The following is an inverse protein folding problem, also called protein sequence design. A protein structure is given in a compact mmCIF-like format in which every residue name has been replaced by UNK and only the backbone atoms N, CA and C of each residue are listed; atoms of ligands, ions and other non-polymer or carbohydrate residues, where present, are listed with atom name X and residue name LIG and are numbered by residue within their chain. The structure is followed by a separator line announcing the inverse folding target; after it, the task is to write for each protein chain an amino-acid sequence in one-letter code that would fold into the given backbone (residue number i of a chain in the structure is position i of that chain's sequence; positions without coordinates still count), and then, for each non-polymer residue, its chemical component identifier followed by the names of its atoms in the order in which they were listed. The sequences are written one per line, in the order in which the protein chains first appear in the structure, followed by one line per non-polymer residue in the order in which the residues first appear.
data_IF_081151765123
#
_entry.id   IF_081151765123
#
_cell.length_a   1.000
_cell.length_b   1.000
_cell.length_c   1.000
_cell.angle_alpha   90.00
_cell.angle_beta   90.00
_cell.angle_gamma   90.00
#
_symmetry.space_group_name_H-M   'P 1'
#
loop_
_entity.id
_entity.type
_entity.pdbx_description
1 polymer ?
#
# COMPACT_ATOMS: atom_id res chain seq x y z
N UNK A 1 -7.59 -45.69 -5.40
CA UNK A 1 -8.09 -44.30 -7.05
C UNK A 1 -9.24 -44.11 -7.08
N UNK A 2 -10.44 -43.27 -6.58
CA UNK A 2 -11.65 -43.22 -6.85
C UNK A 2 -12.54 -42.72 -5.23
N UNK A 3 -12.02 -41.37 -4.53
CA UNK A 3 -12.61 -40.91 -3.59
C UNK A 3 -12.69 -39.50 -3.79
N UNK A 4 -11.94 -38.86 -4.30
CA UNK A 4 -11.28 -37.54 -3.85
C UNK A 4 -11.62 -36.67 -5.37
N UNK A 5 -12.84 -37.19 -6.03
CA UNK A 5 -13.74 -35.65 -7.07
C UNK A 5 -14.90 -35.99 -6.43
N UNK A 6 -15.54 -35.54 -5.20
CA UNK A 6 -16.96 -35.91 -5.27
C UNK A 6 -17.16 -34.34 -4.63
N UNK A 7 -16.57 -33.45 -4.06
CA UNK A 7 -17.21 -32.36 -3.01
C UNK A 7 -16.60 -31.20 -3.91
N UNK A 8 -17.02 -31.24 -4.93
CA UNK A 8 -16.84 -29.51 -5.77
C UNK A 8 -18.18 -29.58 -6.56
N UNK A 9 -19.14 -29.41 -5.50
CA UNK A 9 -20.49 -29.01 -6.16
C UNK A 9 -21.28 -28.56 -5.01
N UNK A 10 -21.50 -27.65 -4.49
CA UNK A 10 -21.82 -26.26 -4.17
C UNK A 10 -21.15 -25.00 -3.96
N UNK A 11 -20.65 -24.55 -5.58
CA UNK A 11 -20.20 -22.97 -5.68
C UNK A 11 -21.41 -22.02 -5.78
N UNK A 12 -22.45 -21.60 -4.46
CA UNK A 12 -22.85 -20.50 -4.55
C UNK A 12 -22.27 -19.46 -5.20
N UNK A 13 -22.76 -18.67 -6.50
CA UNK A 13 -21.93 -17.24 -6.87
C UNK A 13 -21.85 -16.62 -5.88
N UNK A 14 -20.35 -16.25 -5.88
CA UNK A 14 -20.08 -14.75 -4.88
C UNK A 14 -20.87 -13.81 -5.21
N UNK A 15 -21.64 -12.78 -5.01
CA UNK A 15 -22.13 -11.66 -5.08
C UNK A 15 -20.92 -10.89 -5.85
N UNK A 16 -21.23 -9.68 -6.47
CA UNK A 16 -20.26 -9.03 -7.14
C UNK A 16 -20.03 -7.11 -6.59
N UNK A 17 -19.00 -7.07 -6.53
CA UNK A 17 -18.41 -5.45 -6.19
C UNK A 17 -18.42 -4.55 -7.46
N UNK A 18 -19.48 -3.47 -7.31
CA UNK A 18 -19.70 -2.93 -7.67
C UNK A 18 -19.33 -0.95 -7.28
N UNK A 19 -17.80 -1.17 -7.50
CA UNK A 19 -17.46 1.13 -6.97
C UNK A 19 -17.63 2.00 -8.09
N UNK A 20 -18.47 2.71 -7.42
CA UNK A 20 -18.42 4.27 -7.99
C UNK A 20 -16.87 4.93 -7.70
N UNK A 21 -16.09 5.25 -8.59
CA UNK A 21 -14.64 6.16 -8.15
C UNK A 21 -14.76 7.21 -8.62
N UNK A 22 -14.18 8.08 -7.84
CA UNK A 22 -13.96 9.63 -8.20
C UNK A 22 -12.83 9.78 -7.48
N UNK A 23 -12.42 11.31 -8.21
CA UNK A 23 -11.32 12.20 -7.79
C UNK A 23 -10.86 12.79 -6.93
N UNK A 24 -12.18 12.84 -6.40
CA UNK A 24 -12.28 14.12 -4.86
C UNK A 24 -13.42 13.32 -4.62
N UNK A 25 -13.61 13.89 -3.00
CA UNK A 25 -15.10 14.29 -2.13
C UNK A 25 -16.22 15.64 -3.24
N UNK A 26 -17.54 15.18 -3.18
CA UNK A 26 -18.43 15.74 -4.35
C UNK A 26 -18.25 15.70 -5.50
N UNK A 27 -17.77 14.97 -6.20
CA UNK A 27 -18.22 14.53 -7.71
C UNK A 27 -19.36 13.99 -8.05
N UNK A 28 -20.15 13.43 -6.87
CA UNK A 28 -21.03 12.95 -7.37
C UNK A 28 -21.45 11.47 -7.14
N UNK A 29 -20.39 11.06 -6.70
CA UNK A 29 -20.10 9.15 -6.36
C UNK A 29 -21.71 8.54 -5.88
N UNK A 30 -21.63 9.06 -4.47
CA UNK A 30 -22.74 8.38 -3.82
C UNK A 30 -24.28 8.77 -4.61
N UNK A 31 -24.31 10.08 -5.26
CA UNK A 31 -25.62 10.01 -6.18
C UNK A 31 -25.55 9.04 -7.27
N UNK A 32 -24.70 8.85 -8.09
CA UNK A 32 -24.73 7.96 -8.86
C UNK A 32 -24.78 6.00 -8.29
N UNK A 33 -23.82 6.14 -7.58
CA UNK A 33 -24.27 5.03 -6.78
C UNK A 33 -25.68 4.73 -6.43
N UNK A 34 -26.44 5.55 -5.81
CA UNK A 34 -28.20 5.57 -5.46
C UNK A 34 -28.90 5.59 -6.99
N UNK A 35 -29.08 6.37 -7.91
CA UNK A 35 -29.39 6.08 -8.98
C UNK A 35 -29.23 4.64 -9.70
N UNK A 36 -28.09 4.04 -9.70
CA UNK A 36 -27.51 2.49 -9.97
C UNK A 36 -28.59 1.40 -9.39
N UNK A 37 -28.85 1.86 -7.94
CA UNK A 37 -29.28 0.90 -6.61
C UNK A 37 -30.73 1.14 -7.08
N UNK A 38 -31.41 2.20 -7.34
CA UNK A 38 -33.09 2.16 -7.87
C UNK A 38 -33.24 1.83 -9.04
N UNK A 39 -32.43 2.29 -9.99
CA UNK A 39 -32.37 1.20 -11.43
C UNK A 39 -32.41 -0.34 -11.04
N UNK A 40 -31.53 -0.56 -10.29
CA UNK A 40 -31.63 -2.29 -9.95
C UNK A 40 -32.65 -2.77 -9.00
N UNK A 41 -33.58 -1.89 -8.22
CA UNK A 41 -34.94 -2.29 -7.36
C UNK A 41 -35.86 -2.33 -8.18
N UNK A 42 -36.17 -1.58 -9.57
CA UNK A 42 -36.76 -1.53 -10.41
C UNK A 42 -37.32 -2.84 -11.28
N UNK A 43 -36.01 -2.96 -11.39
CA UNK A 43 -35.80 -4.72 -12.08
C UNK A 43 -36.24 -5.43 -11.38
N UNK A 44 -36.24 -5.09 -10.17
CA UNK A 44 -36.97 -6.52 -9.24
C UNK A 44 -36.14 -7.14 -8.62
N UNK A 45 -34.88 -6.60 -8.00
CA UNK A 45 -33.84 -7.00 -7.37
C UNK A 45 -33.70 -6.37 -6.38
N UNK A 46 -33.92 -7.27 -5.03
CA UNK A 46 -33.88 -6.98 -3.85
C UNK A 46 -32.83 -6.19 -2.86
N UNK A 47 -33.68 -4.77 -2.91
CA UNK A 47 -32.12 -3.83 -2.75
C UNK A 47 -32.34 -3.47 -1.20
N UNK A 48 -31.21 -3.54 -0.11
CA UNK A 48 -30.88 -2.85 1.26
C UNK A 48 -30.29 -2.19 1.15
N UNK A 49 -30.42 -1.06 2.28
CA UNK A 49 -29.52 0.11 2.72
C UNK A 49 -28.68 0.14 3.52
N UNK A 50 -27.38 -0.41 3.73
CA UNK A 50 -26.48 -0.91 4.57
C UNK A 50 -25.78 -0.04 5.40
N UNK A 51 -25.04 1.29 4.84
CA UNK A 51 -24.83 2.28 4.77
C UNK A 51 -24.78 3.54 4.24
N UNK A 52 -25.24 4.49 4.51
CA UNK A 52 -25.03 5.84 3.19
C UNK A 52 -24.58 6.56 5.00
N UNK A 53 -23.82 7.67 4.65
CA UNK A 53 -24.00 9.23 5.21
C UNK A 53 -24.85 10.04 4.93
N UNK A 54 -25.19 10.81 5.87
CA UNK A 54 -26.68 11.71 5.65
C UNK A 54 -25.87 12.50 4.89
N UNK A 55 -26.49 13.26 3.79
CA UNK A 55 -26.27 13.90 2.58
C UNK A 55 -27.16 15.17 2.57
N UNK A 56 -26.87 16.28 3.05
CA UNK A 56 -28.07 17.47 3.03
C UNK A 56 -28.75 17.51 0.96
N UNK A 57 -27.79 17.21 0.09
CA UNK A 57 -28.25 17.14 -1.19
C UNK A 57 -29.09 16.75 -1.55
N UNK A 58 -29.33 15.78 -0.84
CA UNK A 58 -29.99 14.51 -1.26
C UNK A 58 -31.90 15.16 -0.65
N UNK A 59 -31.82 15.59 0.23
CA UNK A 59 -32.89 15.83 1.05
C UNK A 59 -34.18 16.28 0.95
N UNK A 60 -33.96 17.20 -0.61
CA UNK A 60 -35.04 18.15 -0.82
C UNK A 60 -35.75 16.96 -3.14
N UNK A 61 -35.34 16.33 -2.90
CA UNK A 61 -34.97 15.56 -4.75
C UNK A 61 -35.93 14.30 -4.33
N UNK A 62 -36.64 14.03 -5.44
CA UNK A 62 -37.44 12.89 -6.25
C UNK A 62 -36.63 11.93 -5.50
N UNK A 63 -35.62 11.80 -5.02
CA UNK A 63 -33.93 10.31 -5.00
C UNK A 63 -34.41 10.08 -3.67
N UNK A 64 -34.33 11.51 -3.00
CA UNK A 64 -34.47 11.21 -1.41
C UNK A 64 -35.88 10.51 -0.98
N UNK A 65 -36.62 10.87 -1.20
CA UNK A 65 -38.06 10.04 -1.42
C UNK A 65 -38.04 8.92 -1.43
N UNK A 66 -37.49 8.37 -2.67
CA UNK A 66 -37.72 6.85 -3.01
C UNK A 66 -36.83 6.19 -2.28
N UNK A 67 -35.59 6.75 -1.66
CA UNK A 67 -34.84 5.84 -1.03
C UNK A 67 -35.08 6.12 0.47
N UNK A 68 -36.27 7.22 0.65
CA UNK A 68 -36.63 6.85 2.34
C UNK A 68 -37.54 5.69 2.53
N UNK A 69 -38.18 5.03 0.93
CA UNK A 69 -38.92 4.01 0.94
C UNK A 69 -38.55 2.67 0.99
N UNK A 70 -37.13 2.83 0.53
CA UNK A 70 -36.16 1.61 0.66
C UNK A 70 -36.10 1.00 2.25
N UNK A 71 -35.70 -0.31 2.28
CA UNK A 71 -35.23 -1.16 4.03
C UNK A 71 -34.01 -0.46 3.83
N UNK A 72 -33.53 -0.05 5.18
CA UNK A 72 -32.50 0.52 5.57
C UNK A 72 -31.99 -0.18 6.66
N UNK A 73 -30.83 -0.84 7.15
CA UNK A 73 -30.26 -1.68 8.82
C UNK A 73 -29.87 0.14 9.09
N UNK A 74 -30.50 -0.23 10.60
CA UNK A 74 -30.32 1.44 11.37
C UNK A 74 -29.39 1.23 11.96
N UNK A 75 -28.52 0.21 12.57
CA UNK A 75 -27.05 0.08 12.47
C UNK A 75 -26.92 -0.75 11.35
N UNK A 76 -25.78 -0.88 10.53
CA UNK A 76 -25.00 -2.12 10.13
C UNK A 76 -24.70 -2.87 11.00
N UNK A 77 -25.02 -4.02 10.94
CA UNK A 77 -24.56 -5.46 11.21
C UNK A 77 -24.60 -6.70 10.18
N UNK A 78 -23.35 -6.89 10.40
CA UNK A 78 -22.47 -7.93 9.23
C UNK A 78 -23.33 -9.25 9.23
N UNK A 79 -23.69 -9.65 10.53
CA UNK A 79 -24.24 -11.05 10.46
C UNK A 79 -26.19 -10.48 9.78
N UNK A 80 -26.91 -9.73 10.82
CA UNK A 80 -27.67 -9.35 10.01
C UNK A 80 -27.77 -9.72 8.92
N UNK A 81 -27.14 -8.73 7.91
CA UNK A 81 -27.56 -8.52 6.63
C UNK A 81 -26.77 -10.10 5.93
N UNK A 82 -25.88 -10.58 6.39
CA UNK A 82 -25.84 -12.26 5.94
C UNK A 82 -27.13 -12.92 6.39
N UNK A 83 -27.70 -13.09 6.78
CA UNK A 83 -29.12 -13.61 7.55
C UNK A 83 -30.15 -13.04 6.92
N UNK A 84 -30.26 -11.72 6.14
CA UNK A 84 -31.33 -10.91 5.49
C UNK A 84 -31.19 -11.39 3.76
N UNK A 85 -29.63 -11.51 3.88
CA UNK A 85 -29.56 -12.26 2.41
C UNK A 85 -29.97 -11.08 0.63
N UNK A 86 -29.78 -9.89 0.85
CA UNK A 86 -30.70 -9.13 0.05
C UNK A 86 -29.87 -9.51 -1.38
N UNK A 87 -30.03 -9.08 -2.56
CA UNK A 87 -29.52 -9.14 -4.10
C UNK A 87 -28.45 -8.38 -3.90
N UNK A 88 -28.56 -7.14 -3.36
CA UNK A 88 -28.15 -5.89 -3.22
C UNK A 88 -28.00 -5.59 -1.83
N UNK A 89 -26.62 -4.93 -1.59
CA UNK A 89 -26.89 -3.97 -0.88
C UNK A 89 -25.79 -2.44 -0.79
N UNK A 90 -25.92 -1.52 -0.72
CA UNK A 90 -24.99 -0.26 -0.85
C UNK A 90 -24.37 -0.32 0.86
N UNK A 91 -23.74 0.48 0.11
CA UNK A 91 -22.12 0.60 1.40
C UNK A 91 -21.56 1.88 1.19
N UNK A 92 -21.94 2.93 1.48
CA UNK A 92 -21.48 4.21 1.00
C UNK A 92 -19.53 3.76 1.11
N UNK A 93 -18.64 4.60 1.12
CA UNK A 93 -17.65 4.84 1.45
C UNK A 93 -16.69 3.68 2.37
N UNK A 94 -16.07 2.58 1.08
CA UNK A 94 -15.18 1.63 1.30
C UNK A 94 -14.32 1.58 1.99
N UNK A 95 -13.13 2.62 2.35
CA UNK A 95 -12.09 3.07 3.16
C UNK A 95 -12.52 3.61 4.62
N UNK A 96 -13.90 3.71 4.88
CA UNK A 96 -14.31 3.91 6.21
C UNK A 96 -13.62 2.86 7.15
N UNK A 97 -13.40 3.34 8.55
CA UNK A 97 -13.18 2.90 9.89
C UNK A 97 -14.99 2.36 9.96
N UNK A 98 -14.55 0.97 10.49
CA UNK A 98 -16.04 0.62 11.13
C UNK A 98 -16.18 0.83 12.63
N UNK A 99 -17.14 1.40 13.40
CA UNK A 99 -17.49 1.65 14.71
C UNK A 99 -16.61 0.32 15.84
N UNK A 100 -15.87 1.34 16.80
CA UNK A 100 -15.60 0.32 17.79
C UNK A 100 -16.62 -0.59 18.34
N UNK A 101 -15.98 -2.37 18.70
CA UNK A 101 -16.62 -3.07 18.68
C UNK A 101 -17.30 -4.71 16.76
N UNK A 102 -17.01 -3.83 16.02
CA UNK A 102 -17.49 -4.65 15.18
C UNK A 102 -16.67 -5.42 14.81
N UNK A 103 -16.47 -6.84 14.12
CA UNK A 103 -15.99 -8.19 13.53
C UNK A 103 -15.37 -7.17 12.94
N UNK A 104 -15.04 -6.47 12.19
CA UNK A 104 -13.26 -5.72 11.26
C UNK A 104 -13.51 -4.68 11.69
N UNK A 105 -12.39 -4.14 11.51
CA UNK A 105 -11.43 -2.58 11.27
C UNK A 105 -12.30 -1.66 10.79
N UNK A 106 -12.34 -2.38 9.26
CA UNK A 106 -12.64 -1.66 8.06
C UNK A 106 -14.01 -1.91 7.46
N UNK A 107 -14.45 -1.36 6.45
CA UNK A 107 -15.66 -1.74 5.77
C UNK A 107 -14.99 -2.17 4.29
N UNK A 108 -14.12 -2.09 3.71
CA UNK A 108 -14.01 -3.43 2.76
C UNK A 108 -13.78 -4.70 3.41
N UNK A 109 -13.41 -4.79 4.57
CA UNK A 109 -13.76 -6.29 4.74
C UNK A 109 -14.58 -6.91 5.19
N UNK A 110 -15.94 -6.18 5.73
CA UNK A 110 -17.09 -6.65 5.67
C UNK A 110 -17.35 -6.92 4.23
N UNK A 111 -17.41 -6.01 3.62
CA UNK A 111 -17.93 -6.03 2.16
C UNK A 111 -17.00 -7.33 1.38
N UNK A 112 -16.06 -8.06 1.79
CA UNK A 112 -15.43 -9.28 1.55
C UNK A 112 -16.34 -10.32 1.86
N UNK A 113 -16.93 -10.38 3.32
CA UNK A 113 -17.94 -11.22 3.49
C UNK A 113 -18.88 -11.60 2.93
N UNK A 114 -19.85 -10.24 2.66
CA UNK A 114 -21.01 -10.35 2.32
C UNK A 114 -21.06 -11.09 0.74
N UNK A 115 -19.70 -10.38 0.06
CA UNK A 115 -19.37 -10.74 -1.37
C UNK A 115 -19.32 -12.89 -1.57
N UNK A 116 -18.61 -13.03 -0.60
CA UNK A 116 -18.31 -14.45 -0.10
C UNK A 116 -20.11 -15.49 0.23
N UNK A 117 -20.51 -14.24 0.56
CA UNK A 117 -22.13 -14.69 1.23
C UNK A 117 -22.82 -15.05 -0.28
N UNK A 118 -22.60 -14.70 -1.29
CA UNK A 118 -23.67 -14.44 -2.34
C UNK A 118 -24.27 -12.85 -2.30
N UNK A 119 -23.79 -11.85 -1.43
CA UNK A 119 -24.51 -10.66 -1.54
C UNK A 119 -23.98 -9.61 -2.44
N UNK A 120 -24.42 -8.83 -3.39
CA UNK A 120 -23.94 -7.92 -4.15
C UNK A 120 -23.67 -6.62 -3.55
N UNK A 121 -22.58 -5.98 -4.27
CA UNK A 121 -22.67 -4.55 -3.08
C UNK A 121 -22.08 -3.37 -3.68
N UNK A 122 -22.92 -2.33 -3.93
CA UNK A 122 -22.74 -1.26 -4.59
C UNK A 122 -21.55 -0.35 -3.56
N UNK A 123 -21.17 0.16 -3.82
CA UNK A 123 -19.79 1.06 -2.64
C UNK A 123 -19.08 2.33 -3.73
N UNK A 124 -18.50 3.35 -2.98
CA UNK A 124 -18.01 4.56 -3.42
C UNK A 124 -16.86 4.61 -2.79
N UNK A 125 -15.81 5.13 -3.79
CA UNK A 125 -14.34 5.33 -3.29
C UNK A 125 -13.55 6.49 -3.97
N UNK A 126 -13.20 6.88 -3.34
CA UNK A 126 -11.94 8.65 -3.93
C UNK A 126 -10.64 7.95 -4.33
N UNK A 127 -10.26 8.68 -5.32
CA UNK A 127 -8.35 8.34 -5.65
C UNK A 127 -7.58 8.15 -4.47
N UNK A 128 -7.40 9.50 -3.35
CA UNK A 128 -6.87 9.34 -1.98
C UNK A 128 -7.24 8.13 -1.15
N UNK A 129 -7.88 7.43 -1.54
CA UNK A 129 -8.22 6.14 -0.53
C UNK A 129 -7.55 4.94 -0.88
N UNK A 130 -6.93 4.78 -2.18
CA UNK A 130 -6.04 3.83 -2.55
C UNK A 130 -4.97 3.74 -2.32
N UNK A 131 -4.18 2.39 -2.04
CA UNK A 131 -3.15 2.88 -1.20
C UNK A 131 -1.68 3.20 -2.03
N UNK A 132 -1.65 2.97 -2.87
CA UNK A 132 -0.67 3.29 -4.09
C UNK A 132 -0.63 4.54 -4.60
N UNK A 133 -1.67 5.11 -4.24
CA UNK A 133 -2.02 6.83 -5.26
C UNK A 133 -1.70 7.88 -3.98
N UNK A 134 -1.42 7.51 -2.35
CA UNK A 134 -1.50 7.96 -1.39
C UNK A 134 -0.43 9.15 -1.45
N UNK A 135 0.87 8.80 -1.49
CA UNK A 135 1.62 9.77 -1.55
C UNK A 135 1.49 10.84 -2.29
N UNK A 136 1.43 9.72 -3.63
CA UNK A 136 1.02 11.35 -4.74
C UNK A 136 -0.24 12.31 -4.40
N UNK A 137 -1.34 11.60 -3.79
CA UNK A 137 -2.21 12.45 -2.94
C UNK A 137 -1.82 13.33 -2.24
N UNK A 138 -0.76 13.23 -1.12
CA UNK A 138 -0.23 13.79 -0.40
C UNK A 138 0.30 14.83 -1.01
N UNK A 139 1.19 14.41 -1.87
CA UNK A 139 2.51 15.57 -2.63
C UNK A 139 1.33 16.77 -3.33
N UNK A 140 0.48 16.61 -3.56
CA UNK A 140 -0.65 17.36 -4.53
C UNK A 140 -1.19 18.31 -3.76
N UNK A 141 -1.81 18.01 -2.56
CA UNK A 141 -2.96 18.19 -1.87
C UNK A 141 -2.60 18.86 -0.42
N UNK A 142 -1.03 18.39 0.03
CA UNK A 142 -0.43 18.39 1.06
C UNK A 142 -1.58 18.35 2.26
N UNK A 143 -2.46 17.22 2.20
CA UNK A 143 -3.08 16.72 3.59
C UNK A 143 -2.81 15.09 3.05
N UNK A 144 -2.39 14.80 4.21
CA UNK A 144 -2.21 13.07 4.58
C UNK A 144 -3.76 12.14 4.71
N UNK A 145 -3.88 11.59 4.13
CA UNK A 145 -5.17 10.48 3.97
C UNK A 145 -4.73 9.38 4.67
N UNK A 146 -5.61 9.08 5.73
CA UNK A 146 -5.57 7.78 6.76
C UNK A 146 -6.35 6.73 6.51
N UNK A 147 -7.42 6.79 5.71
CA UNK A 147 -8.43 6.02 5.31
C UNK A 147 -8.10 5.47 4.09
N UNK A 148 -7.44 4.40 3.89
CA UNK A 148 -7.41 3.61 2.74
C UNK A 148 -7.64 2.22 2.14
N UNK A 149 -7.32 2.35 1.33
CA UNK A 149 -7.34 0.37 0.78
C UNK A 149 -6.64 -0.09 0.08
N UNK A 150 -6.14 -1.56 0.18
CA UNK A 150 -5.51 -2.08 -0.91
C UNK A 150 -5.55 -1.88 -2.19
N UNK A 151 -5.11 -1.63 -2.82
CA UNK A 151 -4.79 -1.75 -4.23
C UNK A 151 -5.82 -3.13 -4.67
N UNK A 152 -5.62 -4.26 -4.36
CA UNK A 152 -5.99 -5.59 -4.76
C UNK A 152 -8.17 -5.27 -4.35
N UNK A 153 -8.36 -4.73 -3.69
CA UNK A 153 -9.52 -4.54 -3.65
C UNK A 153 -10.71 -3.94 -4.56
N UNK A 154 -9.73 -2.56 -4.79
CA UNK A 154 -9.82 -1.95 -6.38
C UNK A 154 -9.77 -2.56 -7.89
N UNK A 155 -8.95 -3.64 -7.93
CA UNK A 155 -8.47 -4.16 -8.85
C UNK A 155 -9.48 -5.56 -9.31
N UNK A 156 -9.36 -5.95 -8.65
CA UNK A 156 -10.86 -7.51 -8.07
C UNK A 156 -12.34 -6.90 -8.09
N UNK A 157 -12.68 -5.69 -8.35
CA UNK A 157 -13.77 -5.05 -8.08
C UNK A 157 -14.37 -5.99 -9.66
N UNK A 158 -15.87 -6.20 -9.60
CA UNK A 158 -16.43 -6.76 -11.41
C UNK A 158 -16.81 -5.33 -11.59
N UNK A 159 -17.01 -4.62 -11.09
CA UNK A 159 -17.13 -3.00 -12.30
C UNK A 159 -16.47 -2.08 -11.21
N UNK A 160 -15.95 -1.34 -11.94
CA UNK A 160 -15.37 0.26 -11.63
C UNK A 160 -16.15 1.45 -12.92
N UNK A 161 -17.11 1.92 -11.60
CA UNK A 161 -17.33 2.95 -12.30
C UNK A 161 -17.10 4.35 -12.08
N UNK A 162 -16.02 5.10 -13.42
CA UNK A 162 -15.90 6.75 -13.11
C UNK A 162 -16.84 7.54 -13.52
N UNK A 163 -16.76 8.51 -11.95
CA UNK A 163 -17.66 9.81 -11.30
C UNK A 163 -16.63 10.82 -11.85
N UNK A 164 -16.96 10.92 -12.89
CA UNK A 164 -16.26 12.40 -12.96
C UNK A 164 -16.91 13.64 -13.43
N UNK A 165 -16.78 14.59 -13.01
CA UNK A 165 -16.37 15.65 -13.22
C UNK A 165 -15.72 17.15 -13.39
N UNK A 166 -16.45 18.00 -14.04
CA UNK A 166 -14.96 19.17 -14.53
C UNK A 166 -14.73 19.93 -13.12
N UNK A 167 -12.98 20.10 -12.86
CA UNK A 167 -12.93 20.53 -11.76
C UNK A 167 -13.31 21.91 -11.19
N UNK A 168 -14.05 23.34 -12.43
CA UNK A 168 -14.55 24.09 -11.98
C UNK A 168 -15.78 24.14 -11.35
N UNK A 169 -16.84 23.10 -12.41
CA UNK A 169 -17.77 22.81 -11.62
C UNK A 169 -17.92 22.36 -10.32
N UNK A 170 -17.11 21.59 -10.06
CA UNK A 170 -17.19 20.89 -8.48
C UNK A 170 -16.75 22.14 -7.83
N UNK A 171 -16.01 22.80 -7.63
CA UNK A 171 -15.68 24.05 -6.80
C UNK A 171 -16.88 24.80 -6.60
N UNK A 172 -17.83 25.25 -7.88
CA UNK A 172 -18.88 25.89 -7.77
C UNK A 172 -19.82 24.82 -7.04
N UNK A 173 -19.78 23.96 -7.02
CA UNK A 173 -20.90 22.93 -6.21
C UNK A 173 -20.38 23.22 -4.74
N UNK A 174 -19.66 23.11 -4.45
CA UNK A 174 -18.52 23.00 -3.14
C UNK A 174 -19.28 24.67 -2.40
N UNK A 175 -19.56 25.70 -3.56
CA UNK A 175 -19.46 26.82 -2.89
C UNK A 175 -20.72 27.20 -2.24
N UNK A 176 -21.49 26.62 -3.23
CA UNK A 176 -23.52 26.68 -2.97
C UNK A 176 -23.50 25.64 -2.12
N UNK A 177 -22.77 25.10 -1.51
CA UNK A 177 -23.00 24.22 0.13
C UNK A 177 -23.28 22.89 -0.10
N UNK A 178 -22.53 22.11 -1.28
CA UNK A 178 -22.97 20.62 -1.95
C UNK A 178 -22.17 19.83 -1.43
N UNK A 179 -21.46 20.02 -0.06
CA UNK A 179 -20.87 19.11 0.44
C UNK A 179 -21.42 19.20 1.97
N UNK A 180 -21.98 18.25 2.90
CA UNK A 180 -22.13 17.67 4.05
C UNK A 180 -20.74 18.06 4.80
N UNK A 181 -20.80 18.60 5.64
CA UNK A 181 -19.75 18.85 6.42
C UNK A 181 -19.31 17.61 7.30
N UNK A 182 -18.55 16.37 6.67
CA UNK A 182 -18.02 15.23 7.77
C UNK A 182 -16.92 16.13 8.45
N UNK A 183 -17.53 16.08 10.00
CA UNK A 183 -16.34 16.82 11.09
C UNK A 183 -15.26 15.36 10.14
N UNK A 184 -14.08 16.22 10.08
CA UNK A 184 -13.11 15.58 10.02
C UNK A 184 -12.41 15.78 8.63
N UNK A 185 -13.35 15.94 7.55
CA UNK A 185 -13.02 16.13 5.39
C UNK A 185 -12.89 17.82 5.43
N UNK A 186 -12.10 17.66 4.66
CA UNK A 186 -11.40 19.01 4.62
C UNK A 186 -12.74 20.29 4.40
N UNK A 187 -12.44 21.22 4.90
CA UNK A 187 -13.02 22.39 5.05
C UNK A 187 -13.53 23.38 4.07
N UNK A 188 -14.04 23.67 3.41
CA UNK A 188 -14.61 24.13 1.78
C UNK A 188 -13.47 25.61 1.91
N UNK A 189 -12.14 25.75 0.76
CA UNK A 189 -11.29 26.90 1.24
C UNK A 189 -9.59 26.43 1.78
N UNK A 190 -9.66 25.47 2.17
CA UNK A 190 -8.41 24.50 2.06
C UNK A 190 -7.47 24.69 1.15
N UNK A 191 -6.11 24.64 1.25
CA UNK A 191 -5.46 24.00 0.17
C UNK A 191 -5.70 22.80 -0.82
N UNK A 192 -6.45 22.04 -0.62
CA UNK A 192 -6.80 21.00 -1.36
C UNK A 192 -7.99 21.38 -2.31
N UNK A 193 -8.82 22.29 -1.76
CA UNK A 193 -9.70 22.19 -2.98
C UNK A 193 -9.35 23.83 -4.03
N UNK A 194 -8.28 23.37 -5.26
CA UNK A 194 -7.93 24.48 -6.09
C UNK A 194 -8.01 23.93 -7.25
N UNK A 195 -8.46 24.69 -8.61
CA UNK A 195 -8.41 23.88 -9.62
C UNK A 195 -6.88 23.25 -10.15
N UNK A 196 -5.97 23.80 -9.58
CA UNK A 196 -5.18 22.86 -10.06
C UNK A 196 -4.46 21.92 -9.19
N UNK A 197 -4.80 21.56 -8.37
CA UNK A 197 -5.08 20.05 -7.13
C UNK A 197 -6.32 19.49 -8.08
N UNK A 198 -7.09 19.45 -8.27
CA UNK A 198 -8.10 19.16 -8.59
C UNK A 198 -8.04 18.52 -9.89
N UNK A 199 -7.86 19.33 -10.39
CA UNK A 199 -6.72 18.97 -12.20
C UNK A 199 -5.97 17.74 -12.31
N UNK A 200 -5.14 17.59 -11.71
CA UNK A 200 -4.24 16.62 -11.26
C UNK A 200 -4.67 15.71 -10.28
N UNK A 201 -5.62 16.01 -9.64
CA UNK A 201 -6.67 14.16 -9.10
C UNK A 201 -7.02 13.93 -9.88
N UNK A 202 -7.84 14.40 -10.35
CA UNK A 202 -8.50 13.50 -11.98
C UNK A 202 -7.95 13.21 -12.63
N UNK A 203 -6.30 13.88 -13.55
CA UNK A 203 -5.74 13.19 -13.99
C UNK A 203 -5.00 11.87 -13.00
N UNK A 204 -4.50 11.41 -12.01
CA UNK A 204 -4.51 10.18 -11.16
C UNK A 204 -5.82 9.24 -11.63
N UNK A 205 -6.57 10.03 -11.11
CA UNK A 205 -7.97 8.92 -11.17
C UNK A 205 -8.35 8.17 -12.56
N UNK A 206 -8.12 9.10 -13.77
CA UNK A 206 -8.41 8.65 -15.09
C UNK A 206 -7.33 7.54 -15.44
N UNK A 207 -6.02 8.14 -15.01
CA UNK A 207 -4.38 6.70 -15.25
C UNK A 207 -5.03 5.12 -14.40
N UNK A 208 -5.30 5.77 -13.03
CA UNK A 208 -6.04 4.33 -12.16
C UNK A 208 -7.10 3.37 -13.15
N UNK A 209 -7.85 4.32 -13.51
CA UNK A 209 -9.22 3.85 -14.00
C UNK A 209 -8.71 2.15 -15.32
N UNK A 210 -7.62 4.04 -16.37
CA UNK A 210 -6.58 3.66 -17.67
C UNK A 210 -6.19 1.73 -17.07
N UNK A 211 -5.02 2.19 -15.94
CA UNK A 211 -4.42 0.69 -15.67
C UNK A 211 -5.16 -0.52 -15.43
N UNK A 212 -6.07 -0.53 -14.76
CA UNK A 212 -7.06 -1.56 -14.49
C UNK A 212 -7.89 -2.09 -15.89
N UNK A 213 -7.99 -1.05 -16.47
CA UNK A 213 -8.42 -1.67 -17.54
C UNK A 213 -8.10 -2.52 -18.69
N UNK A 214 -6.72 -1.74 -18.32
CA UNK A 214 -5.48 -2.70 -19.47
C UNK A 214 -5.17 -4.02 -18.50
N UNK A 215 -5.60 -4.27 -17.44
CA UNK A 215 -5.17 -5.55 -16.34
C UNK A 215 -6.42 -6.29 -16.81
N UNK A 216 -7.44 -5.97 -17.13
CA UNK A 216 -8.86 -6.93 -17.40
C UNK A 216 -8.63 -7.28 -18.53
N UNK A 217 -8.23 -6.23 -19.30
CA UNK A 217 -8.24 -6.53 -21.31
C UNK A 217 -7.13 -8.09 -21.34
N UNK A 218 -5.93 -8.20 -20.61
CA UNK A 218 -4.88 -9.31 -20.75
C UNK A 218 -5.04 -10.94 -20.09
N UNK A 219 -6.61 -11.03 -19.31
CA UNK A 219 -6.60 -12.42 -19.45
C UNK A 219 -5.31 -13.36 -18.84
N UNK A 220 -5.96 -14.48 -18.13
CA UNK A 220 -4.83 -15.02 -17.23
C UNK A 220 -3.87 -15.90 -17.93
N UNK A 221 -3.64 -15.47 -19.35
CA UNK A 221 -2.88 -16.40 -20.71
C UNK A 221 -1.84 -15.07 -21.26
N UNK A 222 -1.57 -14.03 -20.92
CA UNK A 222 -0.83 -13.42 -21.43
C UNK A 222 0.47 -13.56 -20.49
N UNK A 223 1.49 -13.90 -21.01
CA UNK A 223 2.62 -13.59 -20.35
C UNK A 223 2.92 -12.60 -19.66
N UNK A 224 3.76 -12.68 -18.64
CA UNK A 224 3.97 -11.51 -17.94
C UNK A 224 4.97 -10.74 -19.11
N UNK A 225 4.81 -9.33 -18.73
CA UNK A 225 5.68 -8.73 -19.72
C UNK A 225 7.13 -8.97 -19.34
N UNK A 226 8.31 -9.20 -20.17
CA UNK A 226 9.93 -9.27 -19.89
C UNK A 226 10.26 -8.97 -18.28
N UNK A 227 9.38 -8.01 -17.96
CA UNK A 227 10.17 -7.24 -16.99
C UNK A 227 9.56 -7.40 -15.78
N UNK A 228 10.31 -7.59 -14.40
CA UNK A 228 10.31 -7.83 -13.50
C UNK A 228 10.97 -7.03 -12.51
N UNK A 229 10.09 -6.24 -11.39
CA UNK A 229 10.63 -4.91 -10.65
C UNK A 229 10.90 -5.81 -8.87
N UNK A 230 12.03 -5.55 -8.60
CA UNK A 230 12.35 -5.70 -7.15
C UNK A 230 12.46 -4.79 -6.48
N UNK A 231 11.85 -4.60 -5.48
CA UNK A 231 12.09 -3.49 -4.21
C UNK A 231 12.73 -4.46 -3.01
N UNK A 232 13.55 -3.54 -2.52
CA UNK A 232 14.04 -3.40 -1.09
C UNK A 232 13.80 -3.21 0.15
N UNK A 233 13.73 -4.41 0.74
CA UNK A 233 12.67 -3.69 1.82
C UNK A 233 13.67 -3.33 2.86
N UNK A 234 13.68 -2.24 3.79
CA UNK A 234 14.15 -1.96 5.23
C UNK A 234 12.91 -1.42 6.42
N UNK A 235 13.91 -0.99 7.60
CA UNK A 235 13.61 -0.53 8.15
C UNK A 235 13.44 0.95 8.22
N UNK A 236 13.50 2.18 7.57
CA UNK A 236 13.81 3.11 7.16
C UNK A 236 12.39 3.68 6.71
N UNK A 237 12.13 4.69 7.96
CA UNK A 237 10.43 5.31 7.67
C UNK A 237 10.49 6.09 5.95
N UNK A 238 11.23 5.74 5.54
CA UNK A 238 11.09 6.23 3.97
C UNK A 238 10.67 4.75 2.74
N UNK A 239 10.76 3.94 3.47
CA UNK A 239 10.75 2.25 2.49
C UNK A 239 9.58 2.30 2.17
N UNK A 240 8.07 2.81 3.00
CA UNK A 240 6.77 3.04 2.69
C UNK A 240 6.46 3.67 1.14
N UNK A 241 7.36 4.74 0.87
CA UNK A 241 7.46 5.49 -0.19
C UNK A 241 7.71 4.45 -1.65
N UNK A 242 8.87 4.01 -0.56
CA UNK A 242 9.79 3.23 -2.27
C UNK A 242 8.96 1.97 -2.14
N UNK A 243 7.95 1.38 -1.57
CA UNK A 243 7.59 0.40 -2.07
C UNK A 243 6.19 0.74 -3.01
N UNK A 244 5.45 1.40 -2.59
CA UNK A 244 4.42 2.19 -3.52
C UNK A 244 4.83 2.87 -4.95
N UNK A 245 6.24 3.01 -4.73
CA UNK A 245 6.67 3.60 -6.25
C UNK A 245 7.32 2.44 -7.15
N UNK A 246 7.42 1.30 -6.34
CA UNK A 246 7.67 0.22 -6.97
C UNK A 246 6.85 -0.54 -7.49
N UNK A 247 5.82 -1.20 -6.49
CA UNK A 247 4.15 -1.11 -6.97
C UNK A 247 3.56 -0.37 -8.31
N UNK A 248 3.92 0.82 -8.38
CA UNK A 248 3.42 1.36 -9.45
C UNK A 248 4.32 1.25 -10.61
N UNK A 249 5.13 1.05 -10.84
CA UNK A 249 5.95 0.72 -11.73
C UNK A 249 6.43 -0.75 -12.31
N UNK A 250 6.21 -1.72 -11.34
CA UNK A 250 5.47 -3.27 -11.29
C UNK A 250 4.12 -2.98 -12.36
N UNK A 251 3.48 -2.54 -12.44
CA UNK A 251 1.82 -1.97 -12.28
C UNK A 251 2.32 -1.41 -14.10
N UNK A 252 3.21 -0.58 -13.82
CA UNK A 252 3.14 0.05 -15.49
C UNK A 252 3.83 -0.62 -16.68
N UNK A 253 4.67 -0.99 -15.95
CA UNK A 253 5.79 -2.15 -16.77
C UNK A 253 4.82 -3.27 -16.92
N UNK A 254 3.92 -3.60 -16.41
CA UNK A 254 2.81 -5.00 -16.04
C UNK A 254 4.25 -6.37 -15.35
N UNK A 255 4.94 -6.26 -15.29
CA UNK A 255 6.06 -6.69 -14.66
C UNK A 255 5.58 -7.88 -13.69
N UNK A 256 6.26 -8.75 -13.19
CA UNK A 256 6.40 -9.64 -11.77
C UNK A 256 6.76 -8.26 -10.57
N UNK A 257 6.19 -8.34 -9.52
CA UNK A 257 6.61 -7.57 -8.47
C UNK A 257 7.00 -8.58 -7.20
N UNK A 258 8.43 -8.20 -6.75
CA UNK A 258 8.79 -8.73 -5.99
C UNK A 258 9.28 -8.00 -4.58
N UNK A 259 9.18 -7.90 -3.56
CA UNK A 259 9.70 -7.30 -2.29
C UNK A 259 11.07 -7.92 -1.34
N UNK A 260 12.29 -7.93 -1.34
CA UNK A 260 13.58 -8.64 -0.87
C UNK A 260 13.43 -8.14 0.24
N UNK A 261 13.45 -8.44 1.19
CA UNK A 261 14.41 -8.49 2.89
C UNK A 261 15.43 -9.39 2.56
N UNK A 262 17.11 -8.59 3.43
CA UNK A 262 17.98 -9.77 3.26
C UNK A 262 18.42 -9.40 5.07
N UNK A 263 18.29 -10.36 5.27
CA UNK A 263 18.41 -10.48 7.14
C UNK A 263 20.19 -10.60 7.02
N UNK A 264 20.97 -9.85 8.10
CA UNK A 264 21.75 -10.00 8.28
C UNK A 264 21.96 -10.74 9.87
N UNK A 265 23.08 -11.01 10.28
CA UNK A 265 23.48 -11.13 11.40
C UNK A 265 23.12 -10.37 12.50
N UNK A 266 23.27 -9.15 12.33
CA UNK A 266 23.48 -7.82 13.40
C UNK A 266 21.44 -7.60 13.10
N UNK A 267 21.02 -8.19 12.82
CA UNK A 267 19.00 -8.04 12.84
C UNK A 267 19.05 -8.64 14.35
N UNK A 268 19.78 -9.11 15.35
CA UNK A 268 19.41 -9.89 16.55
C UNK A 268 19.35 -8.25 17.40
N UNK A 269 20.05 -7.51 16.84
CA UNK A 269 20.11 -6.31 17.53
C UNK A 269 19.08 -5.67 17.23
N UNK A 270 18.05 -5.39 16.52
CA UNK A 270 17.43 -4.78 16.14
C UNK A 270 16.29 -4.45 16.64
N UNK A 271 16.05 -2.71 17.26
CA UNK A 271 15.22 -2.37 18.52
C UNK A 271 13.76 -2.77 17.67
N UNK A 272 13.04 -2.72 18.83
CA UNK A 272 11.42 -3.21 18.12
C UNK A 272 10.76 -2.46 17.66
N UNK A 273 11.04 -0.81 17.77
CA UNK A 273 10.01 0.42 17.08
C UNK A 273 10.74 -0.17 15.28
N UNK A 274 11.98 -0.61 15.02
CA UNK A 274 12.44 -1.03 13.38
C UNK A 274 11.72 -2.02 13.10
N UNK A 275 11.60 -2.85 13.93
CA UNK A 275 11.22 -4.28 14.25
C UNK A 275 9.41 -4.06 13.25
N UNK A 276 8.59 -3.54 14.76
CA UNK A 276 7.55 -3.52 14.07
C UNK A 276 7.49 -2.79 12.38
N UNK A 277 8.20 -1.75 12.39
CA UNK A 277 8.56 -1.26 11.14
C UNK A 277 8.10 -1.71 9.91
N UNK A 278 9.41 -2.33 9.97
CA UNK A 278 9.77 -3.50 9.03
C UNK A 278 8.65 -4.58 8.83
N UNK A 279 8.16 -5.14 9.43
CA UNK A 279 6.49 -5.89 9.32
C UNK A 279 5.82 -4.73 9.12
N UNK A 280 5.15 -3.72 9.12
CA UNK A 280 4.44 -3.00 8.23
C UNK A 280 5.15 -2.88 7.06
N UNK A 281 6.19 -2.85 6.39
CA UNK A 281 6.89 -2.04 5.10
C UNK A 281 6.47 -4.12 4.34
N UNK A 282 6.92 -4.82 5.25
CA UNK A 282 6.07 -6.24 4.09
C UNK A 282 5.16 -6.25 3.94
N UNK A 283 4.00 -6.15 5.01
CA UNK A 283 2.47 -6.02 4.98
C UNK A 283 1.53 -5.14 4.11
N UNK A 284 2.37 -4.00 3.31
CA UNK A 284 2.41 -2.75 2.76
C UNK A 284 3.08 -3.59 1.54
N UNK A 285 3.77 -4.35 1.29
CA UNK A 285 4.78 -5.34 -0.05
C UNK A 285 3.31 -6.05 -0.45
N UNK A 286 3.26 -6.96 0.22
CA UNK A 286 1.86 -7.70 0.33
C UNK A 286 0.82 -7.01 -0.27
N UNK A 287 -0.07 -6.27 0.70
CA UNK A 287 -1.06 -5.90 -0.18
C UNK A 287 -0.79 -5.12 -1.61
N UNK A 288 -0.10 -4.01 -1.82
CA UNK A 288 0.64 -4.05 -3.21
C UNK A 288 0.94 -4.86 -4.50
N UNK A 289 0.21 -6.53 -3.81
CA UNK A 289 1.32 -7.33 -4.55
C UNK A 289 2.17 -8.11 -4.68
N UNK A 290 3.19 -7.77 -3.94
CA UNK A 290 4.38 -8.31 -4.37
C UNK A 290 4.61 -9.12 -3.74
N UNK A 291 5.50 -10.35 -4.07
CA UNK A 291 6.02 -11.26 -3.71
C UNK A 291 7.00 -11.49 -2.63
N UNK A 292 6.78 -11.91 -0.98
CA UNK A 292 7.80 -11.51 -0.82
C UNK A 292 8.90 -12.63 0.10
N UNK A 293 10.52 -12.12 0.06
CA UNK A 293 11.49 -12.90 0.20
C UNK A 293 12.45 -12.63 1.27
N UNK A 294 12.52 -13.30 1.72
CA UNK A 294 13.78 -13.49 2.66
C UNK A 294 14.80 -13.95 2.62
N UNK A 295 16.01 -13.39 2.33
CA UNK A 295 17.69 -14.16 2.33
C UNK A 295 18.39 -13.82 3.60
N UNK A 296 18.63 -14.59 3.84
CA UNK A 296 20.27 -14.64 4.87
C UNK A 296 21.66 -14.25 4.60
N UNK A 297 22.33 -13.04 4.55
CA UNK A 297 23.65 -12.80 4.16
C UNK A 297 23.82 -11.72 4.84
N UNK A 298 26.10 -11.78 4.98
CA UNK A 298 26.42 -10.65 5.62
C UNK A 298 26.67 -9.58 4.43
N UNK A 299 26.78 -10.17 3.15
CA UNK A 299 26.99 -9.23 1.83
C UNK A 299 25.55 -8.63 1.32
N UNK A 300 24.83 -7.38 1.75
CA UNK A 300 23.50 -7.37 1.43
C UNK A 300 24.17 -7.09 -0.12
N UNK A 301 24.91 -6.44 -0.67
CA UNK A 301 24.44 -6.05 -1.95
C UNK A 301 24.59 -7.27 -3.01
N UNK A 302 25.91 -7.75 -2.78
CA UNK A 302 26.33 -8.87 -3.46
C UNK A 302 24.68 -9.46 -3.80
N UNK A 303 24.13 -10.36 -2.14
CA UNK A 303 23.28 -10.98 -2.02
C UNK A 303 21.56 -10.49 -2.86
N UNK A 304 21.51 -9.20 -2.96
CA UNK A 304 20.91 -8.80 -3.86
C UNK A 304 20.68 -8.78 -5.64
N UNK A 305 22.06 -8.85 -5.78
CA UNK A 305 22.62 -8.98 -7.10
C UNK A 305 22.26 -10.12 -7.59
N UNK A 306 22.59 -11.12 -6.88
CA UNK A 306 22.47 -12.59 -7.22
C UNK A 306 21.35 -13.23 -6.73
N UNK A 307 20.20 -12.51 -6.29
CA UNK A 307 19.14 -12.89 -6.14
C UNK A 307 18.45 -12.51 -7.84
N UNK A 308 18.57 -10.97 -7.81
CA UNK A 308 18.30 -10.37 -9.25
C UNK A 308 18.56 -11.42 -10.45
N UNK A 309 19.54 -11.50 -10.55
CA UNK A 309 20.33 -12.29 -11.92
C UNK A 309 19.27 -13.81 -11.58
N UNK A 310 19.17 -14.70 -11.20
CA UNK A 310 19.00 -15.59 -10.66
C UNK A 310 17.30 -16.05 -11.17
N UNK A 311 16.52 -14.91 -10.43
CA UNK A 311 15.29 -14.36 -10.92
C UNK A 311 14.44 -14.01 -12.35
N UNK A 312 15.57 -13.10 -12.88
CA UNK A 312 15.17 -12.95 -13.83
C UNK A 312 14.72 -10.97 -13.86
N UNK A 313 14.88 -10.68 -12.74
CA UNK A 313 14.83 -9.29 -11.94
C UNK A 313 15.51 -8.38 -13.34
N UNK A 314 14.65 -7.33 -13.76
CA UNK A 314 15.06 -6.18 -14.78
C UNK A 314 15.38 -4.77 -14.01
N UNK A 315 14.53 -4.58 -13.15
CA UNK A 315 14.57 -3.23 -12.94
C UNK A 315 14.92 -3.33 -10.73
N UNK A 316 15.48 -3.06 -10.33
CA UNK A 316 15.34 -2.97 -8.52
C UNK A 316 15.47 -1.42 -8.47
N UNK A 317 14.44 -1.68 -7.30
CA UNK A 317 14.15 0.07 -6.80
C UNK A 317 14.56 -0.41 -5.13
N UNK A 318 15.29 0.80 -4.82
CA UNK A 318 15.84 1.14 -3.65
C UNK A 318 15.86 2.52 -3.16
N UNK A 319 15.93 2.79 -1.29
CA UNK A 319 16.33 3.61 -0.78
C UNK A 319 17.43 4.32 -1.10
N UNK A 320 17.85 5.55 -0.97
CA UNK A 320 19.13 6.23 -0.72
C UNK A 320 19.39 6.14 0.35
N UNK A 321 20.19 5.70 1.16
CA UNK A 321 21.23 5.52 2.17
C UNK A 321 21.67 6.49 2.36
N UNK A 322 21.14 7.18 3.78
CA UNK A 322 21.80 8.69 4.03
C UNK A 322 23.53 8.62 5.00
N UNK A 323 23.96 7.68 4.38
CA UNK A 323 25.48 7.34 4.98
C UNK A 323 26.29 8.32 4.48
N UNK A 324 26.24 9.75 5.04
CA UNK A 324 27.30 10.45 4.93
C UNK A 324 28.85 10.03 4.71
N UNK A 325 29.26 10.88 3.28
CA UNK A 325 30.47 10.49 2.91
C UNK A 325 31.47 11.60 3.97
N UNK A 326 31.75 11.27 4.77
CA UNK A 326 32.19 12.05 6.05
C UNK A 326 33.64 12.06 5.78
N UNK A 327 34.19 10.68 5.38
CA UNK A 327 35.71 10.26 5.87
C UNK A 327 36.13 9.46 4.25
N UNK A 328 37.49 10.49 4.03
CA UNK A 328 38.18 10.11 2.41
C UNK A 328 38.14 8.55 1.98
N UNK A 329 38.22 7.86 3.37
CA UNK A 329 38.34 5.86 3.65
C UNK A 329 36.98 5.27 3.85
N UNK A 330 35.38 6.29 3.62
CA UNK A 330 34.05 5.84 3.81
C UNK A 330 34.19 4.42 3.21
N UNK A 331 33.65 3.13 3.43
CA UNK A 331 33.29 2.05 2.32
C UNK A 331 32.19 2.21 1.48
N UNK A 332 32.06 2.22 0.28
CA UNK A 332 31.18 2.09 -0.61
C UNK A 332 29.96 1.89 -0.44
N UNK A 333 28.75 3.26 -0.76
CA UNK A 333 27.56 3.35 -0.34
C UNK A 333 26.60 1.43 -0.99
N UNK A 334 25.93 1.18 -0.17
CA UNK A 334 25.25 -0.06 -0.91
C UNK A 334 24.56 -0.18 -2.05
N UNK A 335 24.19 1.21 -2.47
CA UNK A 335 24.05 1.67 -4.30
C UNK A 335 25.06 1.30 -5.09
N UNK A 336 26.25 2.25 -4.82
CA UNK A 336 27.41 2.02 -5.23
C UNK A 336 28.09 0.39 -5.29
N UNK A 337 27.97 -0.41 -4.67
CA UNK A 337 28.03 -1.83 -4.84
C UNK A 337 27.06 -2.76 -5.19
N UNK A 338 26.02 -2.80 -5.06
CA UNK A 338 24.44 -2.73 -6.00
C UNK A 338 24.84 -2.75 -7.62
N UNK A 339 25.29 -1.66 -7.89
CA UNK A 339 25.23 -0.86 -9.40
C UNK A 339 26.92 -1.68 -9.88
N UNK A 340 28.14 -1.84 -8.69
CA UNK A 340 28.95 -2.54 -8.97
C UNK A 340 28.99 -4.12 -9.45
N UNK A 341 28.11 -4.96 -8.59
CA UNK A 341 27.86 -5.94 -8.96
C UNK A 341 26.44 -6.64 -9.69
N UNK A 342 25.64 -5.35 -10.38
CA UNK A 342 25.04 -5.73 -11.09
C UNK A 342 24.82 -4.90 -12.67
N UNK A 343 25.72 -4.84 -13.10
CA UNK A 343 25.72 -4.04 -14.12
C UNK A 343 24.49 -4.36 -15.68
N UNK A 344 23.86 -4.85 -15.79
CA UNK A 344 23.23 -5.18 -16.55
C UNK A 344 21.53 -4.94 -16.06
N UNK A 345 21.07 -4.48 -14.89
CA UNK A 345 20.25 -3.95 -14.08
C UNK A 345 19.80 -2.61 -14.00
N UNK A 346 18.51 -2.44 -14.24
CA UNK A 346 18.19 -1.25 -13.81
C UNK A 346 17.79 -0.77 -12.62
N UNK A 347 18.74 -0.02 -12.00
CA UNK A 347 18.55 0.57 -10.78
C UNK A 347 18.08 1.93 -10.25
N UNK A 348 16.94 1.77 -10.06
CA UNK A 348 16.49 2.96 -9.44
C UNK A 348 16.12 3.59 -7.80
N UNK A 349 16.88 5.03 -7.72
CA UNK A 349 17.50 5.11 -5.97
C UNK A 349 16.55 6.14 -6.38
N UNK A 350 15.51 5.63 -4.95
CA UNK A 350 14.38 6.86 -4.48
C UNK A 350 14.82 7.54 -3.18
N UNK A 351 15.08 8.77 -3.55
CA UNK A 351 15.58 9.75 -2.46
C UNK A 351 14.59 9.53 -0.92
N UNK A 352 15.56 10.06 -0.03
CA UNK A 352 14.82 9.68 1.07
C UNK A 352 14.09 11.45 1.42
N UNK A 353 12.76 11.80 1.72
CA UNK A 353 12.07 13.04 1.64
C UNK A 353 13.02 13.66 3.02
N UNK A 354 13.33 13.37 4.19
CA UNK A 354 13.93 13.91 5.17
C UNK A 354 15.57 13.52 6.11
N UNK A 355 16.27 13.43 5.53
CA UNK A 355 17.48 12.96 5.29
C UNK A 355 18.19 13.87 6.82
N UNK A 356 17.44 14.23 7.38
CA UNK A 356 17.77 14.99 8.84
C UNK A 356 16.89 14.32 10.32
N UNK A 357 16.43 12.87 9.24
CA UNK A 357 15.36 12.43 10.69
C UNK A 357 15.98 11.60 11.44
N UNK A 358 15.65 11.32 13.05
CA UNK A 358 16.23 10.73 14.34
C UNK A 358 16.46 9.58 13.79
N UNK A 359 16.22 8.81 12.89
CA UNK A 359 16.36 7.90 12.33
C UNK A 359 18.15 7.14 11.77
N UNK A 360 18.23 8.23 11.33
CA UNK A 360 19.84 8.61 10.52
C UNK A 360 20.60 8.63 11.74
N UNK A 361 20.21 9.43 12.74
CA UNK A 361 21.21 10.01 13.53
C UNK A 361 21.29 9.04 14.98
N UNK A 362 20.79 7.88 15.07
CA UNK A 362 20.69 6.63 15.95
C UNK A 362 21.66 5.56 15.45
N UNK A 363 21.27 5.53 14.00
CA UNK A 363 22.37 4.66 13.56
C UNK A 363 23.85 5.14 13.53
N UNK A 364 24.52 6.29 13.56
CA UNK A 364 25.79 6.13 14.32
C UNK A 364 26.34 6.51 15.18
N UNK A 365 25.45 6.01 16.42
CA UNK A 365 26.30 5.66 17.22
C UNK A 365 26.01 4.20 18.09
N UNK A 366 25.31 3.33 17.26
CA UNK A 366 25.44 1.92 17.51
C UNK A 366 26.34 0.64 17.21
N UNK A 367 27.35 1.25 16.09
CA UNK A 367 28.72 0.11 15.94
C UNK A 367 29.11 0.13 17.13
N UNK A 368 29.64 0.12 18.28
CA UNK A 368 30.35 -0.46 18.95
C UNK A 368 30.53 -1.95 18.54
N UNK A 369 31.74 -2.30 17.17
CA UNK A 369 31.90 -3.48 17.09
C UNK A 369 32.31 -3.93 18.84
N UNK A 370 32.12 -4.52 19.75
CA UNK A 370 32.14 -5.75 20.41
C UNK A 370 33.58 -6.21 19.90
N UNK A 371 34.92 -5.17 19.91
CA UNK A 371 36.16 -6.30 20.20
C UNK A 371 36.27 -6.76 21.55
N UNK A 372 36.25 -8.13 21.48
CA UNK A 372 35.64 -8.79 22.17
C UNK A 372 37.41 -9.31 22.89
N UNK A 373 38.44 -8.28 23.30
CA UNK A 373 39.61 -8.38 23.53
C UNK A 373 39.41 -8.17 25.31
N UNK A 374 38.94 -9.11 26.05
CA UNK A 374 39.65 -8.58 27.44
C UNK A 374 41.03 -8.08 27.58
N UNK A 375 40.86 -7.21 28.31
CA UNK A 375 42.25 -6.40 28.96
C UNK A 375 43.40 -7.62 29.16
N UNK A 376 43.07 -8.81 29.84
CA UNK A 376 43.41 -9.79 29.91
C UNK A 376 44.08 -10.40 28.61
N UNK A 377 43.76 -10.52 27.51
CA UNK A 377 44.33 -11.15 26.60
C UNK A 377 45.42 -10.08 25.53
N UNK A 378 44.76 -9.21 25.86
CA UNK A 378 46.22 -7.80 25.28
C UNK A 378 47.15 -8.28 26.70
N UNK A 379 47.06 -8.28 27.84
CA UNK A 379 48.33 -8.13 28.66
C UNK A 379 48.80 -9.26 28.38
N UNK A 380 48.57 -10.79 27.82
CA UNK A 380 48.66 -12.09 27.40
C UNK A 380 49.52 -11.89 26.26
N UNK A 381 49.19 -11.33 25.19
CA UNK A 381 50.08 -11.09 23.82
C UNK A 381 50.92 -10.26 24.28
N UNK A 382 51.30 -9.24 24.83
CA UNK A 382 52.19 -8.09 25.24
C UNK A 382 53.27 -9.19 26.43
N UNK A 383 52.79 -9.87 26.84
CA UNK A 383 53.58 -10.91 28.05
C UNK A 383 54.47 -11.78 26.71
N UNK A 384 54.10 -12.08 26.09
CA UNK A 384 54.44 -13.47 25.45
C UNK A 384 55.76 -12.89 23.90
N UNK A 385 55.41 -11.22 23.50
CA UNK A 385 56.36 -10.55 22.78
C UNK A 385 57.27 -10.10 23.85
N UNK A 386 57.46 -9.99 24.89
CA UNK A 386 58.12 -9.74 25.61
C UNK A 386 58.89 -11.04 25.56
N UNK A 387 58.77 -11.96 26.00
CA UNK A 387 59.18 -13.19 26.47
C UNK A 387 60.39 -13.81 25.18
N UNK A 388 59.58 -13.50 23.73
CA UNK A 388 60.33 -13.72 22.99
C UNK A 388 61.43 -12.40 22.39
N UNK A 389 61.12 -11.63 22.39
CA UNK A 389 62.22 -10.71 22.57
C UNK A 389 63.48 -11.00 23.45
N UNK A 390 63.22 -10.94 24.77
CA UNK A 390 64.13 -11.62 25.74
C UNK A 390 64.94 -12.84 25.30
N UNK A 391 64.12 -14.15 25.02
CA UNK A 391 64.72 -15.51 23.99
C UNK A 391 65.76 -14.65 22.81
N UNK A 392 65.17 -14.13 22.05
CA UNK A 392 65.76 -13.78 20.81
C UNK A 392 67.50 -12.47 21.53
N UNK A 393 67.29 -11.84 22.50
CA UNK A 393 68.46 -11.21 22.48
C UNK A 393 69.61 -12.09 23.62
N UNK A 394 68.77 -13.39 24.27
CA UNK A 394 69.64 -13.77 25.06
C UNK A 394 70.53 -15.20 23.91
N UNK A 395 69.72 -15.19 22.74
CA UNK A 395 70.40 -16.60 21.94
C UNK A 395 71.30 -15.46 20.77
N UNK A 396 71.34 -13.78 21.12
CA UNK A 396 71.90 -13.05 19.81
C UNK A 396 73.08 -12.74 20.34
N UNK A 397 73.49 -12.64 21.91
CA UNK A 397 74.70 -12.33 22.65
C UNK A 397 75.33 -13.67 22.89
#
# INVERSE_FOLDING_TARGET
MTEERQNAGEGGKSGQLKIFFGYAAGVGKTYAMLQAALTAEERGMDVVIGSIAPYRSLEDTALAERLRAMERLEEFDLDRAIRRKPDLIIMDDLACENPKGSRHSRRYQDIRELLKAGISVYTTVSAQNIESLNDIVTAITRVPVKDRIPDSVFDHADQVELVDLEPRELLERLRNGALAEKEGEHPPGTAYFTVANLTALREVALRRCADRINMLTRGDGAAHGDEHVLVCLSASPSNAKIVRTAARMANAFRGAFTALFVKTPDLAYMDEEDRKRLQSHMRLAEQLGARIEILYSDDIPFQIAEFARISGVSKIVIGRSAATRDHIFSKPALTEKLISNAPDLDVYIIPDADPGSSFYRKRHFGTRRHLVFSAGDILKSIGILLAASCIGFFFYN
#
